data_IF_510683955177
#
_entry.id   IF_510683955177
#
_cell.length_a   1.000
_cell.length_b   1.000
_cell.length_c   1.000
_cell.angle_alpha   90.00
_cell.angle_beta   90.00
_cell.angle_gamma   90.00
#
_symmetry.space_group_name_H-M   'P 1'
#
loop_
_entity.id
_entity.type
_entity.pdbx_description
1 polymer ?
#
# COMPACT_ATOMS: atom_id res chain seq x y z
N UNK A 1 2.68 38.64 2.46
CA UNK A 1 4.35 37.97 2.30
C UNK A 1 4.03 36.70 1.98
N UNK A 2 4.23 36.16 0.80
CA UNK A 2 4.38 35.17 0.08
C UNK A 2 5.95 34.12 1.00
N UNK A 3 5.62 33.48 1.48
CA UNK A 3 6.46 32.25 2.43
C UNK A 3 6.70 31.35 0.74
N UNK A 4 7.94 32.04 -0.28
CA UNK A 4 7.81 30.87 -0.89
C UNK A 4 8.53 29.84 -0.20
N UNK A 5 8.16 28.08 -0.33
CA UNK A 5 9.11 27.22 -0.06
C UNK A 5 10.51 27.02 -0.79
N UNK A 6 11.31 27.25 -0.46
CA UNK A 6 12.65 26.99 -1.28
C UNK A 6 12.78 26.19 -1.73
N UNK A 7 12.31 25.09 -1.43
CA UNK A 7 12.28 23.73 -1.88
C UNK A 7 11.52 24.02 -3.61
N UNK A 8 10.30 24.35 -3.38
CA UNK A 8 9.45 24.75 -4.65
C UNK A 8 10.55 25.36 -5.54
N UNK A 9 11.34 25.88 -5.57
CA UNK A 9 12.17 26.96 -5.95
C UNK A 9 13.60 26.45 -6.79
N UNK A 10 14.15 25.47 -6.57
CA UNK A 10 14.66 24.56 -6.64
C UNK A 10 14.81 23.28 -8.02
N UNK A 11 15.03 23.87 -9.09
CA UNK A 11 14.92 22.99 -10.21
C UNK A 11 15.43 21.32 -9.99
N UNK A 12 16.12 21.04 -9.54
CA UNK A 12 16.26 19.74 -9.23
C UNK A 12 15.59 19.10 -8.29
N UNK A 13 14.82 19.76 -6.92
CA UNK A 13 13.36 19.79 -5.58
C UNK A 13 12.25 19.50 -6.85
N UNK A 14 11.84 20.44 -7.55
CA UNK A 14 10.41 20.80 -8.03
C UNK A 14 9.97 19.69 -8.26
N UNK A 15 10.90 19.04 -9.33
CA UNK A 15 9.41 17.56 -10.19
C UNK A 15 9.67 16.57 -8.74
N UNK A 16 10.14 16.33 -8.14
CA UNK A 16 9.92 15.43 -6.78
C UNK A 16 8.77 15.86 -6.05
N UNK A 17 8.69 17.06 -5.49
CA UNK A 17 7.76 17.85 -4.61
C UNK A 17 6.74 17.91 -5.37
N UNK A 18 6.66 18.39 -6.73
CA UNK A 18 5.24 17.92 -7.25
C UNK A 18 4.74 16.86 -7.42
N UNK A 19 5.34 15.22 -7.71
CA UNK A 19 4.78 14.09 -7.73
C UNK A 19 4.50 14.24 -6.32
N UNK A 20 5.19 14.26 -5.59
CA UNK A 20 4.93 14.34 -3.91
C UNK A 20 3.59 14.92 -3.24
N UNK A 21 3.53 16.16 -3.92
CA UNK A 21 2.30 16.83 -3.36
C UNK A 21 1.02 16.13 -4.62
N UNK A 22 1.33 15.76 -5.47
CA UNK A 22 -0.08 14.83 -6.17
C UNK A 22 -0.24 13.78 -5.94
N UNK A 23 -0.05 13.02 -4.87
CA UNK A 23 0.23 12.26 -4.33
C UNK A 23 -0.57 12.00 -2.99
N UNK A 24 0.04 12.69 -2.40
CA UNK A 24 -0.53 13.16 -1.22
C UNK A 24 -2.03 13.98 -1.45
N UNK A 25 -2.69 14.94 -2.31
CA UNK A 25 -3.78 15.28 -2.78
C UNK A 25 -4.45 14.19 -2.85
N UNK A 26 -3.75 12.88 -3.94
CA UNK A 26 -5.25 11.98 -4.68
C UNK A 26 -5.18 10.69 -3.97
N UNK A 27 -3.74 10.53 -3.52
CA UNK A 27 -3.76 8.79 -3.23
C UNK A 27 -3.70 8.44 -1.92
N UNK A 28 -3.11 9.54 -1.08
CA UNK A 28 -3.26 9.00 0.57
C UNK A 28 -4.31 9.11 0.83
N UNK A 29 -5.05 8.99 0.14
CA UNK A 29 -6.89 9.56 0.59
C UNK A 29 -7.24 8.16 0.67
N UNK A 30 -7.21 7.37 -0.98
CA UNK A 30 -7.41 5.93 -1.28
C UNK A 30 -6.74 5.07 -0.20
N UNK A 31 -5.46 5.41 0.08
CA UNK A 31 -4.54 4.58 1.25
C UNK A 31 -5.60 4.52 2.66
N UNK A 32 -5.86 5.88 3.22
CA UNK A 32 -6.18 5.89 4.54
C UNK A 32 -7.90 5.41 4.68
N UNK A 33 -8.57 5.34 3.57
CA UNK A 33 -9.72 5.31 3.90
C UNK A 33 -9.70 3.34 4.06
N UNK A 34 -9.22 2.91 3.01
CA UNK A 34 -8.34 1.55 3.13
C UNK A 34 -9.72 0.65 1.73
N UNK A 35 -9.07 -0.52 1.81
CA UNK A 35 -9.80 -1.08 0.71
C UNK A 35 -9.86 -2.90 1.61
N UNK A 36 -11.01 -3.67 1.19
CA UNK A 36 -11.56 -4.74 1.22
C UNK A 36 -10.47 -5.64 0.69
N UNK A 37 -9.95 -6.74 1.21
CA UNK A 37 -9.51 -7.42 0.48
C UNK A 37 -9.19 -9.20 1.06
N UNK A 38 -9.17 -9.90 0.09
CA UNK A 38 -9.00 -11.50 0.76
C UNK A 38 -7.51 -12.31 0.79
N UNK A 39 -7.22 -12.73 2.10
CA UNK A 39 -5.84 -13.25 2.56
C UNK A 39 -5.19 -14.07 1.85
N UNK A 40 -4.57 -14.21 0.81
CA UNK A 40 -4.11 -15.24 0.01
C UNK A 40 -2.89 -15.87 1.78
N UNK A 41 -3.08 -16.59 2.17
CA UNK A 41 -2.22 -17.08 2.82
C UNK A 41 -1.43 -18.51 2.89
N UNK A 42 -0.12 -18.44 2.59
CA UNK A 42 0.72 -19.84 1.71
C UNK A 42 0.85 -20.51 3.36
N UNK A 43 0.91 -20.58 4.57
CA UNK A 43 0.64 -21.41 6.11
C UNK A 43 0.32 -20.54 6.90
N UNK A 44 -0.63 -21.54 7.64
CA UNK A 44 -1.44 -21.86 8.94
C UNK A 44 -1.67 -20.28 9.42
N UNK A 45 -3.23 -20.61 9.12
CA UNK A 45 -4.51 -20.17 10.68
C UNK A 45 -5.09 -20.62 10.22
N UNK A 46 -6.19 -21.21 10.89
CA UNK A 46 -7.77 -21.57 10.71
C UNK A 46 -8.55 -19.95 11.50
N UNK A 47 -9.30 -19.71 10.52
CA UNK A 47 -10.29 -18.87 10.87
C UNK A 47 -11.16 -18.47 9.76
N UNK A 48 -12.56 -18.95 9.16
CA UNK A 48 -13.34 -19.04 8.74
C UNK A 48 -13.27 -17.47 8.02
N UNK A 49 -13.42 -17.13 6.27
CA UNK A 49 -13.90 -15.95 5.09
C UNK A 49 -12.51 -14.66 5.48
N UNK A 50 -11.58 -15.06 5.01
CA UNK A 50 -10.24 -14.70 4.86
C UNK A 50 -10.65 -13.40 4.06
N UNK A 51 -11.74 -12.13 4.58
CA UNK A 51 -12.16 -11.11 4.12
C UNK A 51 -11.28 -9.77 5.01
N UNK A 52 -10.32 -9.08 4.99
CA UNK A 52 -9.90 -7.95 5.68
C UNK A 52 -10.16 -6.37 4.78
N UNK A 53 -10.03 -5.74 5.84
CA UNK A 53 -10.04 -4.43 5.58
C UNK A 53 -8.33 -3.91 5.64
N UNK A 54 -7.91 -3.81 4.82
CA UNK A 54 -6.49 -3.18 4.70
C UNK A 54 -6.24 -1.56 4.59
N UNK A 55 -5.65 -0.77 5.32
CA UNK A 55 -5.29 0.68 5.37
C UNK A 55 -4.48 1.12 6.02
N UNK A 56 -4.12 2.49 5.62
CA UNK A 56 -2.77 3.34 5.80
C UNK A 56 -3.60 3.72 7.33
N UNK A 57 -2.84 3.46 8.37
CA UNK A 57 -2.47 4.90 9.57
C UNK A 57 -2.55 6.05 9.21
N UNK A 58 -3.19 6.56 10.05
CA UNK A 58 -3.46 8.23 10.09
C UNK A 58 -2.17 8.84 10.02
N UNK A 59 -1.26 8.56 10.83
CA UNK A 59 0.55 8.77 10.66
C UNK A 59 1.30 8.72 9.33
N UNK A 60 0.19 7.77 8.45
CA UNK A 60 0.62 7.55 7.73
C UNK A 60 2.22 6.73 7.36
N UNK A 61 2.51 5.61 8.79
CA UNK A 61 3.38 4.89 9.17
C UNK A 61 3.39 3.32 8.89
N UNK A 62 2.30 2.89 9.25
CA UNK A 62 2.23 1.51 9.26
C UNK A 62 0.63 1.04 8.82
N UNK A 63 0.60 0.44 7.89
CA UNK A 63 -0.66 -0.30 7.24
C UNK A 63 -1.43 -1.43 8.26
N UNK A 64 -2.56 -1.15 8.65
CA UNK A 64 -3.44 -1.76 9.49
C UNK A 64 -4.06 -2.83 8.86
N UNK A 65 -4.53 -4.17 9.17
CA UNK A 65 -5.33 -4.95 9.17
C UNK A 65 -6.38 -5.65 9.80
N UNK A 66 -7.13 -4.99 9.45
CA UNK A 66 -8.81 -5.06 10.51
C UNK A 66 -9.21 -6.57 9.73
N UNK A 67 -10.01 -6.80 10.48
CA UNK A 67 -10.69 -8.17 10.67
C UNK A 67 -9.55 -9.79 10.56
N UNK A 68 -8.47 -9.18 10.48
CA UNK A 68 -7.31 -10.82 10.70
C UNK A 68 -6.64 -10.44 11.98
N UNK A 69 -5.90 -11.73 12.38
CA UNK A 69 -4.76 -11.60 13.32
C UNK A 69 -3.13 -11.25 12.82
N UNK A 70 -2.96 -10.18 11.94
CA UNK A 70 -2.29 -9.50 11.63
C UNK A 70 -1.91 -8.25 12.71
N UNK A 71 -0.22 -8.43 12.96
CA UNK A 71 0.22 -7.00 13.44
C UNK A 71 0.83 -5.73 12.25
N UNK A 72 0.26 -4.62 12.63
CA UNK A 72 -0.14 -3.63 12.00
C UNK A 72 1.65 -3.89 11.48
N UNK A 73 1.68 -3.38 9.97
CA UNK A 73 2.73 -3.48 9.33
C UNK A 73 3.83 -2.13 8.47
N UNK A 74 4.72 -1.86 9.66
CA UNK A 74 5.97 -0.50 9.30
C UNK A 74 5.85 -0.60 7.94
N UNK A 75 5.54 0.59 7.13
CA UNK A 75 6.29 0.86 5.64
C UNK A 75 7.27 1.15 5.56
N UNK A 76 8.25 1.30 6.37
CA UNK A 76 9.80 1.47 6.16
C UNK A 76 10.39 -0.05 5.86
N UNK A 77 9.75 -0.99 6.66
CA UNK A 77 10.28 -2.29 6.79
C UNK A 77 9.77 -3.42 5.59
N UNK A 78 9.00 -2.44 4.36
CA UNK A 78 8.47 -2.82 3.19
C UNK A 78 9.72 -2.82 2.23
N UNK A 79 10.24 -4.39 1.72
CA UNK A 79 11.34 -4.58 1.12
C UNK A 79 11.28 -4.60 -0.24
N UNK A 80 10.13 -5.23 -0.26
CA UNK A 80 9.20 -5.22 -2.21
C UNK A 80 7.66 -5.11 -2.30
N UNK A 81 7.23 -5.14 -3.21
CA UNK A 81 5.70 -4.56 -3.59
C UNK A 81 5.45 -5.61 -4.90
N UNK A 82 4.86 -6.57 -4.96
CA UNK A 82 4.43 -7.23 -6.79
C UNK A 82 3.29 -6.99 -6.61
N UNK A 83 2.61 -7.01 -7.96
CA UNK A 83 1.39 -7.35 -8.38
C UNK A 83 1.05 -7.82 -9.17
N UNK A 84 -0.11 -8.91 -9.35
CA UNK A 84 -0.82 -9.38 -10.09
C UNK A 84 -1.71 -8.87 -10.52
N UNK A 85 -1.78 -9.12 -12.47
CA UNK A 85 -2.42 -8.67 -12.75
C UNK A 85 -3.34 -9.66 -13.67
N UNK A 86 -4.73 -9.81 -13.90
CA UNK A 86 -4.89 -11.05 -14.14
C UNK A 86 -5.34 -9.94 -15.89
N UNK A 87 -5.28 -11.02 -17.06
CA UNK A 87 -5.81 -10.00 -18.66
C UNK A 87 -6.68 -9.81 -18.76
N UNK A 88 -7.98 -10.42 -18.15
CA UNK A 88 -9.50 -9.90 -18.25
C UNK A 88 -9.98 -8.89 -17.37
N UNK A 89 -9.66 -9.15 -16.10
CA UNK A 89 -9.87 -8.01 -15.21
C UNK A 89 -9.31 -7.26 -14.09
N UNK A 90 -8.13 -6.65 -14.64
CA UNK A 90 -7.10 -5.92 -14.33
C UNK A 90 -6.40 -6.52 -13.07
N UNK A 91 -5.74 -5.29 -12.23
CA UNK A 91 -5.44 -6.11 -10.82
C UNK A 91 -6.15 -6.84 -10.23
N UNK A 92 -5.56 -7.98 -9.72
CA UNK A 92 -6.15 -9.07 -8.96
C UNK A 92 -5.48 -9.29 -7.53
N UNK A 93 -4.10 -9.17 -7.44
CA UNK A 93 -3.67 -9.32 -6.07
C UNK A 93 -2.49 -8.45 -5.93
N UNK A 94 -1.94 -8.28 -4.59
CA UNK A 94 -0.85 -7.48 -4.43
C UNK A 94 -0.06 -8.59 -3.30
N UNK A 95 1.13 -8.56 -3.20
CA UNK A 95 2.22 -9.31 -2.43
C UNK A 95 3.18 -7.97 -1.69
N UNK A 96 3.34 -8.27 -0.78
CA UNK A 96 3.86 -7.18 -0.16
C UNK A 96 5.15 -7.84 0.80
N UNK A 97 6.25 -7.99 0.61
CA UNK A 97 7.41 -8.48 1.39
C UNK A 97 7.86 -7.67 2.31
N UNK A 98 8.33 -7.90 3.59
CA UNK A 98 8.59 -7.12 5.13
C UNK A 98 9.66 -7.80 5.12
N UNK A 99 10.71 -7.10 5.71
CA UNK A 99 11.57 -7.39 6.80
C UNK A 99 11.51 -7.29 8.67
N UNK A 100 11.35 -8.28 9.49
CA UNK A 100 11.47 -7.74 10.86
C UNK A 100 12.61 -7.34 10.89
N UNK A 101 13.13 -6.51 11.92
CA UNK A 101 14.42 -6.10 12.96
C UNK A 101 14.67 -7.13 13.28
N UNK A 102 16.01 -7.31 13.03
CA UNK A 102 16.77 -8.42 13.26
C UNK A 102 16.61 -9.99 12.38
N UNK A 103 15.87 -10.22 11.60
CA UNK A 103 15.63 -11.21 11.21
C UNK A 103 16.26 -11.42 9.54
N UNK A 104 17.03 -12.36 9.32
CA UNK A 104 17.22 -12.61 7.78
C UNK A 104 15.97 -13.01 7.13
N UNK A 105 14.90 -13.81 7.61
CA UNK A 105 14.02 -14.37 7.01
C UNK A 105 12.84 -13.19 6.59
N UNK A 106 12.61 -13.10 5.56
CA UNK A 106 11.36 -12.13 5.26
C UNK A 106 10.40 -12.74 5.06
N UNK A 107 9.01 -11.81 5.26
CA UNK A 107 7.51 -12.08 5.54
C UNK A 107 6.93 -11.56 4.22
N UNK A 108 6.00 -12.46 3.57
CA UNK A 108 4.92 -12.24 2.67
C UNK A 108 3.85 -12.19 3.43
N UNK A 109 3.15 -10.49 2.81
CA UNK A 109 1.45 -10.72 2.98
C UNK A 109 1.06 -10.61 1.32
N UNK A 110 -0.31 -11.54 1.00
CA UNK A 110 -0.38 -11.49 -0.18
C UNK A 110 -2.08 -11.06 -0.22
N UNK A 111 -2.34 -10.33 -0.70
CA UNK A 111 -4.35 -9.46 -0.40
C UNK A 111 -4.54 -9.80 -1.57
N UNK A 112 -5.67 -10.47 -2.35
CA UNK A 112 -6.13 -10.41 -3.43
C UNK A 112 -7.50 -9.34 -3.02
N UNK A 113 -7.55 -8.88 -4.20
CA UNK A 113 -9.00 -8.33 -4.48
C UNK A 113 -10.39 -8.84 -4.68
N UNK A 114 -11.47 -8.91 -3.99
CA UNK A 114 -12.69 -9.63 -3.78
C UNK A 114 -13.08 -9.36 -5.11
N UNK A 115 -14.22 -10.59 -5.15
CA UNK A 115 -15.06 -10.74 -6.36
C UNK A 115 -16.00 -9.95 -6.60
N UNK A 116 -16.55 -9.09 -5.60
CA UNK A 116 -17.66 -7.92 -5.73
C UNK A 116 -16.90 -6.84 -6.41
N UNK A 117 -17.83 -5.87 -7.03
CA UNK A 117 -17.43 -5.29 -8.58
C UNK A 117 -16.43 -3.91 -7.66
N UNK A 118 -17.56 -3.42 -6.57
CA UNK A 118 -17.25 -2.27 -6.25
C UNK A 118 -16.30 -2.98 -5.45
N UNK A 119 -16.08 -3.37 -4.19
CA UNK A 119 -15.11 -3.13 -3.79
C UNK A 119 -13.57 -3.84 -4.26
N UNK A 120 -13.67 -4.27 -5.73
CA UNK A 120 -12.73 -4.92 -6.59
C UNK A 120 -11.82 -3.73 -7.15
N UNK A 121 -13.32 -2.50 -7.82
CA UNK A 121 -12.13 -1.22 -7.86
C UNK A 121 -11.83 -0.63 -6.88
N UNK A 122 -12.14 -0.42 -5.85
CA UNK A 122 -11.22 0.42 -4.65
C UNK A 122 -10.31 -0.17 -4.13
N UNK A 123 -10.33 -2.13 -4.22
CA UNK A 123 -9.25 -2.80 -3.72
C UNK A 123 -8.33 -2.40 -5.04
N UNK A 124 -8.41 -2.39 -6.15
CA UNK A 124 -7.31 -2.04 -7.60
C UNK A 124 -6.57 -0.72 -7.17
N UNK A 125 -7.63 0.38 -7.18
CA UNK A 125 -7.23 1.74 -6.78
C UNK A 125 -6.44 1.80 -5.66
N UNK A 126 -6.79 1.19 -4.99
CA UNK A 126 -5.55 1.21 -3.32
C UNK A 126 -4.49 0.19 -3.20
N UNK A 127 -4.46 -0.46 -4.14
CA UNK A 127 -3.13 -1.37 -5.03
C UNK A 127 -2.16 -0.46 -5.69
N UNK A 128 -2.67 0.31 -6.81
CA UNK A 128 -2.01 1.38 -7.58
C UNK A 128 -1.69 2.11 -6.88
N UNK A 129 -1.88 2.61 -5.79
CA UNK A 129 -1.96 3.85 -4.69
C UNK A 129 -0.29 3.50 -4.01
N UNK A 130 -0.54 2.30 -3.43
CA UNK A 130 0.54 1.42 -2.58
C UNK A 130 1.40 1.65 -3.89
N UNK A 131 1.17 0.97 -4.86
CA UNK A 131 2.64 0.90 -5.51
C UNK A 131 3.54 2.13 -6.37
N UNK A 132 2.26 2.93 -6.29
CA UNK A 132 3.13 4.54 -6.61
C UNK A 132 3.79 5.28 -4.98
N UNK A 133 3.14 4.82 -3.96
CA UNK A 133 3.79 5.32 -2.63
C UNK A 133 5.10 4.38 -2.70
N UNK A 134 5.56 3.01 -2.89
CA UNK A 134 6.78 2.37 -2.75
C UNK A 134 7.82 2.64 -3.91
N UNK A 135 6.94 3.18 -4.74
CA UNK A 135 8.12 3.55 -5.89
C UNK A 135 8.52 5.02 -5.45
N UNK A 136 8.11 6.12 -5.01
CA UNK A 136 8.60 7.03 -4.43
C UNK A 136 9.22 7.12 -3.40
N UNK A 137 9.20 6.24 -2.45
CA UNK A 137 10.13 5.56 -1.01
C UNK A 137 11.43 5.70 -2.08
N UNK A 138 11.27 4.47 -2.75
CA UNK A 138 12.52 3.78 -3.57
C UNK A 138 13.26 4.84 -4.38
N UNK A 139 12.58 6.28 -4.49
CA UNK A 139 13.12 6.96 -5.37
C UNK A 139 14.02 8.42 -4.76
N UNK A 140 13.66 7.94 -3.40
CA UNK A 140 14.49 9.05 -2.25
C UNK A 140 15.98 8.92 -2.16
#
# INVERSE_FOLDING_TARGET
MCFIDPVRICQNCTPATLEENKFFDQQIKTLTNGATFMLENDQMILSTTDLLQCKLSPDHRHLIFDGVKLAPLDINTITALRVDKDPINGVKSVEIEYSVANSVEKNCVRLATTPELEHRKTGASWIAAMQQAVKMLDSC
#
